data_IF_202219511670
#
_entry.id   IF_202219511670
#
_cell.length_a   1.000
_cell.length_b   1.000
_cell.length_c   1.000
_cell.angle_alpha   90.00
_cell.angle_beta   90.00
_cell.angle_gamma   90.00
#
_symmetry.space_group_name_H-M   'P 1'
#
loop_
_entity.id
_entity.type
_entity.pdbx_description
1 polymer ?
#
# COMPACT_ATOMS: atom_id res chain seq x y z
N UNK A 1 -8.11 -22.39 -2.24
CA UNK A 1 -7.83 -21.38 -3.11
C UNK A 1 -6.89 -19.93 -2.46
N UNK A 2 -5.69 -20.95 -2.24
CA UNK A 2 -4.43 -20.20 -1.76
C UNK A 2 -4.37 -19.27 -2.71
N UNK A 3 -4.18 -17.31 -2.00
CA UNK A 3 -3.90 -16.43 -2.49
C UNK A 3 -2.27 -16.74 -2.62
N UNK A 4 -1.76 -16.68 -3.45
CA UNK A 4 -0.07 -16.93 -3.57
C UNK A 4 0.27 -14.77 -4.25
N UNK A 5 1.17 -14.39 -3.06
CA UNK A 5 1.85 -13.17 -3.65
C UNK A 5 2.91 -12.97 -4.56
N UNK A 6 2.66 -13.02 -5.98
CA UNK A 6 3.98 -12.25 -6.91
C UNK A 6 4.56 -11.00 -6.09
N UNK A 7 6.14 -11.21 -5.91
CA UNK A 7 6.71 -9.76 -5.57
C UNK A 7 6.08 -8.89 -6.73
N UNK A 8 6.10 -7.45 -6.19
CA UNK A 8 5.76 -6.52 -6.91
C UNK A 8 6.97 -5.95 -7.29
N UNK A 9 7.25 -6.06 -8.68
CA UNK A 9 8.41 -5.72 -9.30
C UNK A 9 8.79 -3.75 -8.93
N UNK A 10 9.73 -3.48 -9.02
CA UNK A 10 10.06 -2.24 -8.27
C UNK A 10 10.91 -1.09 -9.42
N UNK A 11 10.61 0.08 -9.40
CA UNK A 11 11.27 0.91 -10.54
C UNK A 11 11.85 2.18 -9.57
N UNK A 12 13.53 2.48 -9.89
CA UNK A 12 13.70 3.96 -9.39
C UNK A 12 13.15 4.52 -10.65
N UNK A 13 12.76 5.58 -9.64
CA UNK A 13 12.47 6.90 -10.30
C UNK A 13 13.57 8.09 -9.68
N UNK A 14 13.73 9.06 -11.03
CA UNK A 14 14.36 10.22 -10.84
C UNK A 14 16.21 9.45 -10.91
N UNK A 15 16.35 8.89 -11.73
CA UNK A 15 17.45 7.82 -11.68
C UNK A 15 18.91 8.40 -11.75
N UNK A 16 18.69 9.89 -12.59
CA UNK A 16 19.67 10.75 -12.54
C UNK A 16 20.05 12.06 -11.50
N UNK A 17 19.17 12.33 -10.63
CA UNK A 17 19.07 12.64 -9.68
C UNK A 17 19.81 12.62 -8.73
N UNK A 18 20.41 13.45 -7.71
CA UNK A 18 21.16 13.25 -6.48
C UNK A 18 20.12 12.56 -5.60
N UNK A 19 18.68 12.17 -4.91
CA UNK A 19 18.37 11.55 -4.63
C UNK A 19 17.60 10.60 -5.43
N UNK A 20 17.34 9.59 -6.29
CA UNK A 20 16.81 8.32 -6.69
C UNK A 20 15.97 7.80 -5.59
N UNK A 21 14.47 7.71 -6.32
CA UNK A 21 13.74 6.88 -5.26
C UNK A 21 13.17 5.84 -5.71
N UNK A 22 13.02 4.66 -5.07
CA UNK A 22 12.82 3.23 -5.51
C UNK A 22 10.94 2.95 -4.93
N UNK A 23 10.57 2.77 -6.06
CA UNK A 23 8.96 2.47 -5.63
C UNK A 23 8.55 1.33 -6.30
N UNK A 24 7.56 0.60 -5.79
CA UNK A 24 6.76 -0.49 -6.13
C UNK A 24 6.17 -0.46 -7.24
N UNK A 25 5.58 -1.67 -8.34
CA UNK A 25 4.85 -1.14 -9.29
C UNK A 25 3.43 -1.10 -9.35
N UNK A 26 2.87 -1.77 -8.40
CA UNK A 26 1.36 -1.25 -7.77
C UNK A 26 1.83 -0.96 -5.98
N UNK A 27 0.38 -0.49 -5.38
CA UNK A 27 0.25 0.55 -4.40
C UNK A 27 -0.92 -0.26 -3.84
N UNK A 28 -0.89 0.19 -2.62
CA UNK A 28 -2.20 0.20 -2.16
C UNK A 28 -3.36 1.46 -1.71
N UNK A 29 -4.41 1.52 -2.69
CA UNK A 29 -4.64 2.69 -2.98
C UNK A 29 -5.83 2.72 -1.21
N UNK A 30 -5.19 3.53 -0.26
CA UNK A 30 -5.43 3.88 0.83
C UNK A 30 -6.51 4.74 1.17
N UNK A 31 -7.29 5.50 -0.08
CA UNK A 31 -8.11 6.75 0.12
C UNK A 31 -9.51 6.35 1.07
N UNK A 32 -9.85 5.06 1.05
CA UNK A 32 -11.41 4.80 1.55
C UNK A 32 -10.91 3.65 3.00
N UNK A 33 -9.67 3.80 3.00
CA UNK A 33 -9.13 3.14 4.50
C UNK A 33 -9.88 3.72 5.56
N UNK A 34 -9.81 5.05 5.86
CA UNK A 34 -10.34 5.96 6.85
C UNK A 34 -11.93 6.17 6.86
N UNK A 35 -12.77 6.85 7.52
CA UNK A 35 -13.82 7.28 7.99
C UNK A 35 -14.73 7.86 7.17
N UNK A 36 -16.01 8.36 7.53
CA UNK A 36 -17.11 8.77 6.26
C UNK A 36 -16.70 9.57 5.73
N UNK A 37 -16.86 9.61 3.97
CA UNK A 37 -16.64 10.14 3.26
C UNK A 37 -15.48 10.45 2.24
N UNK A 38 -14.16 10.53 3.41
CA UNK A 38 -12.75 9.57 3.09
C UNK A 38 -12.15 9.98 4.34
N UNK A 39 -12.50 11.02 5.13
CA UNK A 39 -11.53 11.08 6.41
C UNK A 39 -12.30 11.40 7.80
N UNK A 40 -11.74 10.89 8.42
CA UNK A 40 -12.10 10.60 9.92
C UNK A 40 -11.80 8.68 10.90
N UNK A 41 -12.43 8.44 12.05
CA UNK A 41 -11.99 7.47 12.13
C UNK A 41 -12.66 6.28 11.30
N UNK A 42 -12.00 5.33 10.79
CA UNK A 42 -12.81 3.51 10.36
C UNK A 42 -13.87 3.43 11.04
N UNK A 43 -14.74 3.01 10.21
CA UNK A 43 -16.22 2.39 11.12
C UNK A 43 -15.02 0.98 12.58
N UNK A 44 -14.27 0.48 11.42
CA UNK A 44 -13.52 -0.39 12.21
C UNK A 44 -12.30 -0.21 11.93
N UNK A 45 -11.48 0.34 12.75
CA UNK A 45 -10.22 0.34 13.24
C UNK A 45 -9.43 -0.86 12.96
N UNK A 46 -9.93 -1.79 13.35
CA UNK A 46 -9.06 -3.25 13.76
C UNK A 46 -8.92 -3.82 12.65
N UNK A 47 -9.70 -3.88 11.26
CA UNK A 47 -10.05 -4.82 10.23
C UNK A 47 -8.91 -3.10 9.13
N UNK A 48 -9.15 -1.85 9.38
CA UNK A 48 -8.01 -1.02 8.76
C UNK A 48 -7.23 -1.16 8.96
N UNK A 49 -6.69 -1.23 9.93
CA UNK A 49 -5.27 -1.29 10.66
C UNK A 49 -4.59 -3.09 9.67
N UNK A 50 -5.39 -3.65 10.09
CA UNK A 50 -5.26 -5.35 9.56
C UNK A 50 -5.22 -5.61 8.05
N UNK A 51 -5.69 -5.07 7.38
CA UNK A 51 -5.47 -4.61 5.97
C UNK A 51 -3.82 -4.08 5.16
N UNK A 52 -4.00 -2.80 6.01
CA UNK A 52 -2.77 -2.21 6.12
C UNK A 52 -1.85 -2.94 5.99
N UNK A 53 -1.48 -3.82 7.09
CA UNK A 53 -0.01 -4.81 7.64
C UNK A 53 -0.57 -5.94 6.64
N UNK A 54 -1.66 -6.40 5.77
CA UNK A 54 -1.63 -7.75 4.96
C UNK A 54 -0.66 -6.68 3.56
N UNK A 55 -1.42 -5.65 3.29
CA UNK A 55 -0.84 -5.06 2.31
C UNK A 55 0.65 -5.10 1.88
N UNK A 56 1.51 -4.59 3.16
CA UNK A 56 2.60 -4.40 3.39
C UNK A 56 3.82 -5.56 2.99
N UNK A 57 3.11 -7.18 3.98
CA UNK A 57 3.29 -8.45 4.03
C UNK A 57 3.20 -9.35 2.26
N UNK A 58 2.25 -8.58 1.45
CA UNK A 58 2.24 -8.73 0.03
C UNK A 58 2.86 -7.95 -1.05
N UNK A 59 4.04 -7.26 -0.16
CA UNK A 59 4.58 -6.31 -0.79
C UNK A 59 4.12 -5.37 -2.08
N UNK A 60 3.07 -4.20 -1.16
CA UNK A 60 2.88 -3.53 -2.04
C UNK A 60 2.83 -1.83 -1.05
#
# INVERSE_FOLDING_TARGET
>A
MSLHAVPSQTYTLAAASGDPITVRRLGFGAMRITGQGIWGEPADRGTAVSVLKRAVELGV
#
